data_IF_251031333519
#
_entry.id   IF_251031333519
#
_cell.length_a   1.000
_cell.length_b   1.000
_cell.length_c   1.000
_cell.angle_alpha   90.00
_cell.angle_beta   90.00
_cell.angle_gamma   90.00
#
_symmetry.space_group_name_H-M   'P 1'
#
loop_
_entity.id
_entity.type
_entity.pdbx_description
1 polymer ?
#
# COMPACT_ATOMS: atom_id res chain seq x y z
N UNK A 1 -17.20 -2.72 4.07
CA UNK A 1 -15.66 -2.09 4.10
C UNK A 1 -14.98 -2.93 2.72
N UNK A 2 -14.10 -2.07 2.11
CA UNK A 2 -13.30 -2.13 0.81
C UNK A 2 -11.31 -1.99 1.71
N UNK A 3 -11.12 -3.19 0.96
CA UNK A 3 -9.99 -3.72 1.38
C UNK A 3 -9.05 -3.52 0.22
N UNK A 4 -7.95 -2.72 -0.15
CA UNK A 4 -7.04 -2.82 -1.39
C UNK A 4 -6.34 -3.26 -1.50
N UNK A 5 -5.83 -4.43 -1.68
CA UNK A 5 -4.52 -5.32 -2.10
C UNK A 5 -4.01 -4.99 -3.68
N UNK A 6 -2.60 -5.63 -3.04
CA UNK A 6 -1.46 -5.43 -4.12
C UNK A 6 -2.21 -6.80 -5.32
N UNK A 7 -1.10 -6.99 -6.18
CA UNK A 7 -1.73 -7.97 -7.14
C UNK A 7 -1.13 -9.24 -6.30
N UNK A 8 -0.38 -9.36 -5.55
CA UNK A 8 -0.48 -10.45 -4.80
C UNK A 8 -1.54 -11.00 -3.70
N UNK A 9 -2.41 -10.40 -3.44
CA UNK A 9 -3.79 -10.74 -2.77
C UNK A 9 -4.78 -11.33 -3.52
N UNK A 10 -4.27 -11.24 -5.15
CA UNK A 10 -5.46 -11.81 -5.74
C UNK A 10 -5.70 -13.59 -5.52
N UNK A 11 -6.23 -13.41 -5.07
CA UNK A 11 -7.07 -15.34 -4.53
C UNK A 11 -8.37 -15.42 -3.75
N UNK A 12 -9.00 -16.56 -4.84
CA UNK A 12 -10.27 -16.94 -4.64
C UNK A 12 -10.84 -16.77 -2.72
N UNK A 13 -9.67 -17.79 -2.38
CA UNK A 13 -9.92 -17.98 -0.85
C UNK A 13 -9.94 -16.72 -0.18
N UNK A 14 -9.14 -16.36 -0.28
CA UNK A 14 -9.42 -14.93 0.37
C UNK A 14 -10.41 -13.61 0.23
N UNK A 15 -10.77 -13.91 -1.23
CA UNK A 15 -12.29 -13.18 -1.53
C UNK A 15 -13.31 -14.03 -1.21
N UNK A 16 -13.63 -15.16 -0.66
CA UNK A 16 -14.57 -15.30 -0.01
C UNK A 16 -14.30 -15.57 1.13
N UNK A 17 -13.51 -15.57 2.02
CA UNK A 17 -13.73 -15.32 3.27
C UNK A 17 -13.67 -13.51 3.78
N UNK A 18 -13.64 -12.59 2.40
CA UNK A 18 -13.47 -11.35 3.09
C UNK A 18 -14.96 -11.08 2.59
N UNK A 19 -15.57 -11.56 1.77
CA UNK A 19 -17.13 -11.85 1.53
C UNK A 19 -18.15 -11.76 2.33
N UNK A 20 -17.34 -13.08 3.31
CA UNK A 20 -18.04 -13.52 4.51
C UNK A 20 -17.69 -12.55 5.51
N UNK A 21 -17.09 -11.62 5.60
CA UNK A 21 -16.96 -10.29 6.29
C UNK A 21 -17.54 -9.31 6.06
N UNK A 22 -18.02 -9.28 4.74
CA UNK A 22 -18.87 -8.44 3.72
C UNK A 22 -17.65 -6.76 3.69
N UNK A 23 -16.15 -7.75 3.61
CA UNK A 23 -15.04 -6.87 3.09
C UNK A 23 -14.93 -7.07 1.62
N UNK A 24 -14.90 -5.82 0.71
CA UNK A 24 -15.15 -6.09 -0.52
C UNK A 24 -13.47 -5.93 -1.07
N UNK A 25 -12.51 -6.88 -1.46
CA UNK A 25 -11.19 -7.14 -2.11
C UNK A 25 -11.28 -6.91 -3.40
N UNK A 26 -10.70 -5.49 -3.40
CA UNK A 26 -9.85 -4.74 -5.08
C UNK A 26 -8.35 -4.91 -5.02
N UNK A 27 -8.42 -6.29 -5.89
CA UNK A 27 -6.60 -5.98 -6.61
C UNK A 27 -6.76 -6.01 -8.10
N UNK A 28 -5.54 -5.73 -8.57
CA UNK A 28 -5.63 -6.24 -9.90
C UNK A 28 -5.01 -7.82 -10.22
N UNK A 29 -6.03 -8.12 -11.29
CA UNK A 29 -6.17 -9.86 -11.75
C UNK A 29 -4.67 -10.13 -12.31
N UNK A 30 -4.45 -11.39 -11.58
CA UNK A 30 -2.85 -11.92 -12.00
C UNK A 30 -2.85 -12.02 -13.47
N UNK A 31 -1.99 -11.89 -14.47
CA UNK A 31 -1.84 -11.53 -15.32
C UNK A 31 -1.34 -13.29 -16.17
N UNK A 32 -0.73 -14.21 -15.07
CA UNK A 32 -0.36 -15.84 -15.08
C UNK A 32 -1.79 -17.05 -14.44
N UNK A 33 -2.83 -16.10 -14.27
CA UNK A 33 -3.99 -16.36 -13.53
C UNK A 33 -5.09 -17.17 -14.40
N UNK A 34 -5.16 -18.46 -14.67
CA UNK A 34 -6.42 -19.25 -15.97
C UNK A 34 -7.58 -18.72 -15.53
N UNK A 35 -8.06 -18.85 -14.36
CA UNK A 35 -9.35 -18.41 -14.02
C UNK A 35 -9.86 -17.21 -14.37
N UNK A 36 -11.15 -16.75 -14.64
CA UNK A 36 -11.60 -15.83 -14.68
C UNK A 36 -11.36 -14.73 -14.34
N UNK A 37 -11.50 -13.52 -14.37
CA UNK A 37 -11.83 -11.74 -13.99
C UNK A 37 -13.29 -11.84 -13.13
N UNK A 38 -12.83 -12.42 -11.48
CA UNK A 38 -13.87 -12.11 -10.59
C UNK A 38 -14.39 -10.25 -10.43
N UNK A 39 -13.65 -9.42 -11.19
CA UNK A 39 -14.25 -7.78 -11.10
C UNK A 39 -14.41 -7.22 -12.28
N UNK A 40 -15.34 -6.86 -12.23
CA UNK A 40 -15.77 -5.58 -13.36
C UNK A 40 -14.72 -4.74 -13.70
N UNK A 41 -13.50 -4.41 -13.14
CA UNK A 41 -12.89 -3.32 -13.44
C UNK A 41 -13.13 -2.22 -12.40
N UNK A 42 -14.29 -1.88 -12.20
CA UNK A 42 -14.71 -0.30 -11.99
C UNK A 42 -14.40 -0.20 -10.64
N UNK A 43 -14.35 -1.20 -9.61
CA UNK A 43 -13.56 -1.08 -8.43
C UNK A 43 -12.26 -0.48 -8.14
N UNK A 44 -11.21 -0.78 -9.56
CA UNK A 44 -10.07 -0.73 -9.66
C UNK A 44 -9.76 0.18 -9.68
N UNK A 45 -10.66 1.30 -10.29
CA UNK A 45 -10.20 3.17 -9.91
C UNK A 45 -9.31 3.67 -8.85
N UNK A 46 -9.98 2.99 -7.45
CA UNK A 46 -9.72 3.14 -6.53
C UNK A 46 -8.09 2.68 -6.03
N UNK A 47 -7.81 0.89 -6.34
CA UNK A 47 -6.87 1.10 -6.64
C UNK A 47 -5.63 1.61 -7.60
N UNK A 48 -6.30 2.55 -8.58
CA UNK A 48 -4.95 3.79 -8.83
C UNK A 48 -4.21 4.49 -8.03
N UNK A 49 -5.18 5.16 -6.85
CA UNK A 49 -4.53 6.12 -5.90
C UNK A 49 -3.77 5.10 -4.84
N UNK A 50 -3.70 4.39 -4.70
CA UNK A 50 -2.32 3.43 -4.07
C UNK A 50 -1.09 4.32 -4.72
N UNK A 51 -0.70 4.78 -5.79
CA UNK A 51 0.10 5.30 -6.30
C UNK A 51 1.09 6.74 -5.07
N UNK A 52 -0.24 7.15 -4.29
CA UNK A 52 0.11 8.55 -3.48
C UNK A 52 0.93 7.79 -2.47
N UNK A 53 0.16 6.36 -1.75
CA UNK A 53 0.98 5.99 -0.36
C UNK A 53 2.67 5.10 -1.42
N UNK A 54 2.46 4.90 -2.00
CA UNK A 54 3.49 4.06 -2.22
C UNK A 54 4.83 5.26 -2.73
N UNK A 55 4.60 6.41 -3.53
CA UNK A 55 5.62 7.77 -3.76
C UNK A 55 6.20 8.14 -2.43
N UNK A 56 4.80 8.52 -1.00
CA UNK A 56 5.51 9.18 0.33
C UNK A 56 6.05 7.96 0.54
N UNK A 57 6.16 6.69 0.53
CA UNK A 57 7.38 5.73 0.95
C UNK A 57 8.70 5.69 0.53
N UNK A 58 8.23 5.70 -0.80
CA UNK A 58 9.54 6.05 -1.63
C UNK A 58 10.56 7.31 -1.07
N UNK A 59 9.59 8.86 -1.23
CA UNK A 59 10.32 9.89 -0.62
C UNK A 59 10.78 9.39 0.75
N UNK A 60 10.05 8.98 1.65
CA UNK A 60 10.76 8.37 2.63
C UNK A 60 12.15 7.56 2.65
N UNK A 61 12.20 6.65 2.00
CA UNK A 61 13.26 5.91 1.87
C UNK A 61 14.25 6.10 0.96
N UNK A 62 14.03 7.15 0.58
CA UNK A 62 15.10 7.87 -0.20
C UNK A 62 16.11 8.53 0.47
N UNK A 63 15.49 8.83 1.94
CA UNK A 63 16.37 9.27 3.51
C UNK A 63 16.78 7.94 3.97
N UNK A 64 18.75 8.14 3.74
CA UNK A 64 18.95 7.16 3.91
C UNK A 64 18.95 6.57 5.27
N UNK A 65 18.76 7.28 6.33
CA UNK A 65 18.89 6.44 8.06
C UNK A 65 17.32 6.32 8.39
N UNK A 66 16.15 6.34 7.45
CA UNK A 66 15.28 5.38 7.51
C UNK A 66 14.78 4.37 6.43
N UNK A 67 15.40 4.22 5.24
CA UNK A 67 15.68 2.73 4.13
C UNK A 67 15.77 1.49 5.27
N UNK A 68 17.39 2.03 6.34
CA UNK A 68 17.95 0.89 6.72
C UNK A 68 18.24 1.27 8.48
N UNK A 69 17.45 0.70 9.41
CA UNK A 69 17.42 1.16 10.55
C UNK A 69 18.59 0.95 11.62
N UNK A 70 19.57 1.53 11.09
CA UNK A 70 20.64 2.05 11.82
C UNK A 70 20.18 2.36 13.21
N UNK A 71 19.14 3.57 13.36
CA UNK A 71 18.57 3.84 14.89
C UNK A 71 18.85 2.35 15.87
N UNK A 72 19.56 2.40 16.85
CA UNK A 72 18.83 1.36 17.71
C UNK A 72 17.81 1.53 18.58
N UNK A 73 17.85 2.73 19.17
CA UNK A 73 16.10 3.07 19.76
C UNK A 73 15.43 3.60 19.07
N UNK A 74 14.42 3.35 19.34
CA UNK A 74 12.81 3.25 18.43
C UNK A 74 12.49 4.92 18.43
N UNK A 75 12.65 5.45 19.55
CA UNK A 75 12.62 7.06 19.76
C UNK A 75 13.41 7.85 19.08
N UNK A 76 14.24 7.38 18.53
CA UNK A 76 15.34 8.39 17.64
C UNK A 76 14.85 7.98 16.05
N UNK A 77 14.44 6.38 16.06
CA UNK A 77 14.30 6.36 14.53
C UNK A 77 12.85 7.13 14.28
N UNK A 78 11.65 7.15 15.10
CA UNK A 78 10.74 7.90 15.18
C UNK A 78 10.57 9.72 14.85
N UNK A 79 11.77 9.71 15.77
CA UNK A 79 12.01 11.33 15.63
C UNK A 79 12.68 11.68 13.70
N UNK A 80 13.20 10.81 13.67
CA UNK A 80 13.89 10.53 12.28
C UNK A 80 12.50 10.61 11.19
N UNK A 81 11.33 9.69 11.20
CA UNK A 81 10.04 9.42 10.52
C UNK A 81 9.64 10.66 10.86
N UNK A 82 9.52 11.46 11.45
CA UNK A 82 8.39 12.81 11.60
C UNK A 82 9.55 13.59 10.93
N UNK A 83 10.54 14.02 11.23
CA UNK A 83 11.59 14.89 10.56
C UNK A 83 11.59 14.99 8.86
N UNK A 84 11.51 13.56 8.29
CA UNK A 84 11.51 13.42 6.71
C UNK A 84 9.94 13.80 6.23
N UNK A 85 8.86 13.36 7.27
CA UNK A 85 7.55 13.98 7.07
C UNK A 85 7.50 15.24 7.08
N UNK A 86 7.94 16.09 7.98
CA UNK A 86 7.70 17.78 7.68
C UNK A 86 8.31 18.30 6.55
N UNK A 87 10.21 17.37 6.30
CA UNK A 87 10.93 17.86 5.54
C UNK A 87 9.75 18.04 3.94
N UNK A 88 8.76 16.45 3.89
CA UNK A 88 8.25 16.31 2.66
C UNK A 88 7.49 17.24 2.96
N UNK A 89 6.57 17.68 3.44
CA UNK A 89 4.96 19.08 3.71
C UNK A 89 5.88 20.12 2.90
N UNK A 90 6.79 20.74 3.64
CA UNK A 90 7.67 21.74 3.19
C UNK A 90 8.25 22.06 2.14
N UNK A 91 8.07 20.91 1.23
CA UNK A 91 9.01 20.86 0.47
C UNK A 91 7.81 21.16 -1.09
N UNK A 92 6.06 21.09 -0.47
CA UNK A 92 5.27 21.03 -1.16
C UNK A 92 3.91 22.09 -0.95
N UNK A 93 4.64 22.85 0.40
CA UNK A 93 4.03 24.38 0.35
C UNK A 93 5.00 25.70 -0.58
#
# INVERSE_FOLDING_TARGET
>A
EHLIGDKAYDSDGLDTQLAEQCVELIAPHRANRRKLKTQDGRALRRYARRWLVERLFAWMQWKRRLLTRWEYYARNFLGFVQLASITILLKRI
#
